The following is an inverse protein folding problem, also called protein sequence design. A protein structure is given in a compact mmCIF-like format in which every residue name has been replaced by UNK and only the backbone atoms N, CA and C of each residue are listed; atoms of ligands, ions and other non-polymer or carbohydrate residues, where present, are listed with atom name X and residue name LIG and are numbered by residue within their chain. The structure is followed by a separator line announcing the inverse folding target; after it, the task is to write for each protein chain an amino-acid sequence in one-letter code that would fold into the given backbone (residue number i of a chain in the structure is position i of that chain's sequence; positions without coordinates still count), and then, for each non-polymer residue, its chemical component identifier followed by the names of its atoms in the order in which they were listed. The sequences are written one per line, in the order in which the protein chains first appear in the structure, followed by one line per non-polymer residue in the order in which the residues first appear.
data_IF_768477551067
#
_entry.id   IF_768477551067
#
_cell.length_a   1.000
_cell.length_b   1.000
_cell.length_c   1.000
_cell.angle_alpha   90.00
_cell.angle_beta   90.00
_cell.angle_gamma   90.00
#
_symmetry.space_group_name_H-M   'P 1'
#
loop_
_entity.id
_entity.type
_entity.pdbx_description
1 polymer ?
#
# COMPACT_ATOMS: atom_id res chain seq x y z
N UNK A 1 -0.27 -12.20 -28.87
CA UNK A 1 1.00 -12.89 -27.45
C UNK A 1 1.92 -11.95 -27.57
N UNK A 2 1.59 -10.76 -26.47
CA UNK A 2 2.68 -9.23 -26.41
C UNK A 2 3.76 -10.00 -24.76
N UNK A 3 4.84 -9.80 -25.00
CA UNK A 3 6.10 -10.56 -24.20
C UNK A 3 5.90 -9.71 -22.99
N UNK A 4 5.65 -10.45 -21.84
CA UNK A 4 6.09 -9.43 -20.75
C UNK A 4 7.48 -9.42 -20.30
N UNK A 5 7.60 -7.59 -20.61
CA UNK A 5 8.95 -7.32 -20.21
C UNK A 5 9.79 -7.71 -19.07
N UNK A 6 10.60 -7.83 -19.05
CA UNK A 6 11.55 -8.40 -18.05
C UNK A 6 11.38 -7.44 -16.59
N UNK A 7 11.95 -5.99 -16.49
CA UNK A 7 11.49 -5.25 -15.86
C UNK A 7 10.48 -5.15 -15.52
N UNK A 8 9.02 -5.75 -15.53
CA UNK A 8 7.94 -5.61 -14.82
C UNK A 8 7.74 -6.40 -13.75
N UNK A 9 8.71 -7.41 -13.67
CA UNK A 9 9.00 -8.12 -12.33
C UNK A 9 10.33 -7.92 -11.71
N UNK A 10 11.27 -7.14 -12.01
CA UNK A 10 11.94 -6.15 -11.50
C UNK A 10 11.51 -5.13 -10.35
N UNK A 11 10.45 -4.75 -10.88
CA UNK A 11 9.96 -3.79 -9.72
C UNK A 11 8.80 -4.84 -8.76
N UNK A 12 8.79 -6.14 -8.64
CA UNK A 12 8.03 -6.56 -7.72
C UNK A 12 8.82 -7.32 -6.77
N UNK A 13 10.10 -7.30 -7.34
CA UNK A 13 11.61 -8.66 -6.54
C UNK A 13 12.60 -7.64 -6.29
N UNK A 14 12.54 -6.47 -6.65
CA UNK A 14 13.54 -5.21 -6.26
C UNK A 14 13.19 -4.68 -4.41
N UNK A 15 11.82 -4.74 -4.12
CA UNK A 15 11.93 -4.35 -2.87
C UNK A 15 13.07 -4.99 -2.13
N UNK A 16 13.99 -6.10 -1.93
CA UNK A 16 14.62 -6.56 -1.34
C UNK A 16 16.40 -7.07 -1.34
N UNK A 17 16.74 -5.55 -1.21
CA UNK A 17 18.12 -5.19 -0.58
C UNK A 17 18.17 -3.82 -0.44
N UNK A 18 18.39 -3.10 0.30
CA UNK A 18 19.78 -2.35 1.30
C UNK A 18 18.71 -1.54 2.22
N UNK A 19 19.52 -2.56 3.18
CA UNK A 19 19.41 -2.30 4.41
C UNK A 19 20.43 -2.10 5.33
N UNK A 20 21.78 -1.79 4.62
CA UNK A 20 23.03 -1.83 5.25
C UNK A 20 24.15 -0.40 4.22
N UNK A 21 23.37 0.66 4.80
CA UNK A 21 24.26 1.79 4.31
C UNK A 21 23.62 3.01 5.10
N UNK A 22 23.60 2.68 6.17
CA UNK A 22 23.60 4.49 7.61
C UNK A 22 24.47 3.98 8.35
N UNK A 23 25.74 3.78 8.20
CA UNK A 23 26.80 4.18 8.83
C UNK A 23 26.98 5.60 9.09
N UNK A 24 27.10 6.07 10.12
CA UNK A 24 27.62 7.14 10.59
C UNK A 24 27.84 8.28 9.90
N UNK A 25 27.13 9.74 9.92
CA UNK A 25 27.76 10.80 10.09
C UNK A 25 26.96 11.15 11.35
N UNK A 26 27.68 11.54 12.49
CA UNK A 26 26.34 11.94 13.34
C UNK A 26 26.78 13.69 13.15
N UNK A 27 25.49 14.07 12.36
CA UNK A 27 24.69 15.19 12.44
C UNK A 27 24.04 15.63 13.87
N UNK A 28 24.07 16.48 13.96
CA UNK A 28 22.81 17.39 15.37
C UNK A 28 21.63 16.76 15.06
N UNK A 29 21.28 15.67 16.36
CA UNK A 29 20.45 14.74 16.64
C UNK A 29 19.08 16.20 16.35
N UNK A 30 18.28 15.97 15.28
CA UNK A 30 17.26 16.59 15.18
C UNK A 30 15.88 16.55 16.61
N UNK A 31 15.96 17.81 17.50
CA UNK A 31 15.53 17.71 18.43
C UNK A 31 13.97 17.23 17.54
N UNK A 32 14.05 15.42 18.81
CA UNK A 32 13.14 14.34 17.81
C UNK A 32 12.02 13.78 18.74
N UNK A 33 11.33 15.01 19.11
CA UNK A 33 9.94 14.98 19.68
C UNK A 33 8.94 15.40 18.80
N UNK A 34 8.58 14.63 17.67
CA UNK A 34 7.53 14.25 16.80
C UNK A 34 6.58 14.01 18.07
N UNK A 35 5.66 14.55 18.77
CA UNK A 35 4.43 14.15 19.43
C UNK A 35 3.53 13.19 18.65
N UNK A 36 3.51 12.01 18.84
CA UNK A 36 2.61 11.00 18.52
C UNK A 36 1.00 11.63 19.23
N UNK A 37 -0.18 11.67 18.36
CA UNK A 37 -1.43 12.18 19.02
C UNK A 37 -1.42 11.26 20.42
N UNK A 38 -1.79 11.26 21.56
CA UNK A 38 -2.27 10.47 22.37
C UNK A 38 -3.59 9.55 22.44
N UNK A 39 -3.44 8.54 22.47
CA UNK A 39 -4.44 7.51 22.66
C UNK A 39 -5.59 8.14 22.82
N UNK A 40 -5.94 9.34 24.20
CA UNK A 40 -6.94 10.07 23.78
C UNK A 40 -7.26 10.85 22.54
N UNK A 41 -6.62 11.30 21.79
CA UNK A 41 -6.60 12.12 20.82
C UNK A 41 -6.86 11.10 19.46
N UNK A 42 -6.79 9.61 19.34
CA UNK A 42 -7.02 8.75 18.63
C UNK A 42 -8.60 8.23 18.81
N UNK A 43 -8.72 8.27 19.91
CA UNK A 43 -10.47 7.72 20.53
C UNK A 43 -11.57 7.73 19.31
N UNK A 44 -11.55 8.83 18.56
CA UNK A 44 -12.26 8.80 17.15
C UNK A 44 -12.12 7.68 16.38
N UNK A 45 -11.30 6.93 15.83
CA UNK A 45 -10.44 6.44 15.14
C UNK A 45 -10.76 5.33 15.11
N UNK A 46 -12.03 4.80 15.02
CA UNK A 46 -12.65 3.80 14.68
C UNK A 46 -13.39 2.99 13.77
N UNK A 47 -14.02 1.99 13.99
CA UNK A 47 -14.13 1.27 12.23
C UNK A 47 -12.42 1.37 10.89
N UNK A 48 -13.13 1.55 10.11
CA UNK A 48 -12.56 2.04 8.99
C UNK A 48 -11.64 3.38 9.09
N UNK A 49 -11.81 3.74 9.95
CA UNK A 49 -10.71 5.29 10.18
C UNK A 49 -10.11 4.40 10.89
N UNK A 50 -9.80 3.76 11.63
CA UNK A 50 -8.88 3.25 12.50
C UNK A 50 -7.50 3.32 11.94
N UNK A 51 -6.17 3.49 12.39
CA UNK A 51 -4.80 3.86 11.72
C UNK A 51 -4.83 2.31 10.83
N UNK A 52 -4.43 1.33 11.62
CA UNK A 52 -4.49 0.16 10.84
C UNK A 52 -4.72 -0.04 9.61
N UNK A 53 -6.40 0.38 9.37
CA UNK A 53 -7.32 -0.11 8.46
C UNK A 53 -6.94 1.70 7.42
N UNK A 54 -6.64 2.32 8.11
CA UNK A 54 -5.84 3.80 7.27
C UNK A 54 -4.90 3.08 6.42
N UNK A 55 -3.64 2.47 7.01
CA UNK A 55 -2.46 1.92 6.54
C UNK A 55 -2.88 0.77 5.38
N UNK A 56 -3.88 0.32 5.40
CA UNK A 56 -3.96 -1.17 4.37
C UNK A 56 -5.04 0.64 3.14
N UNK A 57 -5.72 0.89 3.24
CA UNK A 57 -6.20 1.86 2.60
C UNK A 57 -5.08 2.36 2.13
N UNK A 58 -4.35 3.35 2.19
CA UNK A 58 -3.01 3.93 1.90
C UNK A 58 -2.40 2.86 1.00
N UNK A 59 -1.51 1.83 1.66
CA UNK A 59 -1.18 0.87 0.46
C UNK A 59 -1.77 0.43 -1.24
N UNK A 60 -3.09 0.18 -0.25
CA UNK A 60 -4.05 -0.22 -1.54
C UNK A 60 -4.09 0.75 -2.89
N UNK A 61 -4.07 1.51 -2.19
CA UNK A 61 -4.24 3.37 -2.94
C UNK A 61 -2.89 3.38 -3.95
N UNK A 62 -1.89 2.84 -2.88
CA UNK A 62 -0.40 3.37 -4.16
C UNK A 62 -0.07 2.75 -4.83
N UNK A 63 -0.69 0.98 -4.44
CA UNK A 63 -0.44 -0.04 -5.78
C UNK A 63 -1.52 0.16 -6.93
N UNK A 64 -2.50 0.75 -6.42
CA UNK A 64 -3.66 0.80 -7.63
C UNK A 64 -3.04 1.96 -8.63
N UNK A 65 -2.75 3.14 -7.89
CA UNK A 65 -2.28 4.29 -7.95
C UNK A 65 -0.80 4.27 -9.22
N UNK A 66 -0.59 3.19 -8.82
CA UNK A 66 1.02 2.50 -9.83
C UNK A 66 0.65 2.19 -10.65
N UNK A 67 -0.09 1.27 -10.50
CA UNK A 67 -0.45 0.59 -11.85
C UNK A 67 -1.43 1.44 -12.89
N UNK A 68 -2.36 2.56 -12.40
CA UNK A 68 -2.70 3.69 -13.11
C UNK A 68 -1.54 4.42 -13.79
N UNK A 69 -0.43 4.71 -13.41
CA UNK A 69 0.52 4.94 -13.52
C UNK A 69 0.93 4.61 -14.97
N UNK A 70 1.51 3.19 -14.96
CA UNK A 70 1.87 2.22 -15.85
C UNK A 70 1.05 2.00 -17.32
N UNK A 71 0.26 2.92 -16.88
CA UNK A 71 -0.55 2.66 -18.27
C UNK A 71 -2.08 1.29 -18.12
N UNK A 72 -2.03 0.93 -16.42
CA UNK A 72 -3.11 -0.25 -16.93
C UNK A 72 -4.31 0.29 -16.77
N UNK A 73 -5.13 0.01 -17.10
CA UNK A 73 -6.68 0.29 -17.10
C UNK A 73 -7.15 0.54 -15.84
N UNK A 74 -8.54 0.94 -15.98
CA UNK A 74 -9.08 0.74 -14.49
C UNK A 74 -9.42 0.11 -13.19
N UNK A 75 -9.93 -0.83 -14.06
CA UNK A 75 -10.75 -2.49 -13.73
C UNK A 75 -8.97 -3.38 -13.40
N UNK A 76 -7.92 -3.25 -14.41
CA UNK A 76 -7.15 -3.65 -13.74
C UNK A 76 -6.13 -3.42 -13.07
N UNK A 77 -6.31 -2.06 -12.68
CA UNK A 77 -5.62 -1.75 -11.81
C UNK A 77 -6.26 -1.56 -9.87
N UNK A 78 -7.35 -1.74 -10.38
CA UNK A 78 -7.82 -2.20 -9.10
C UNK A 78 -8.02 -3.76 -8.60
N UNK A 79 -8.29 -4.45 -9.62
CA UNK A 79 -8.22 -5.89 -9.49
C UNK A 79 -6.69 -6.71 -8.75
N UNK A 80 -5.71 -5.86 -9.41
CA UNK A 80 -4.23 -6.07 -9.06
C UNK A 80 -4.34 -5.52 -7.55
N UNK A 81 -4.70 -4.31 -7.20
CA UNK A 81 -4.53 -3.90 -6.14
C UNK A 81 -5.13 -4.83 -5.05
N UNK A 82 -6.43 -5.12 -5.07
CA UNK A 82 -7.46 -5.53 -4.28
C UNK A 82 -7.16 -7.05 -4.10
N UNK A 83 -6.23 -8.06 -5.49
CA UNK A 83 -5.82 -9.28 -5.24
C UNK A 83 -4.90 -9.40 -4.05
N UNK A 84 -3.82 -8.07 -3.68
CA UNK A 84 -2.92 -8.67 -3.23
C UNK A 84 -3.59 -7.75 -1.21
N UNK A 85 -4.44 -7.61 -1.08
CA UNK A 85 -5.16 -7.51 0.10
C UNK A 85 -5.83 -9.10 0.71
N UNK A 86 -6.87 -9.52 -1.03
CA UNK A 86 -7.46 -10.78 -0.75
C UNK A 86 -6.31 -12.07 -0.18
N UNK A 87 -4.81 -11.66 -0.75
CA UNK A 87 -3.95 -12.41 -0.69
C UNK A 87 -3.30 -12.36 0.75
N UNK A 88 -2.72 -11.20 1.40
CA UNK A 88 -3.12 -11.23 3.02
C UNK A 88 -3.94 -11.20 3.71
N UNK A 89 -5.60 -11.13 3.63
CA UNK A 89 -6.37 -11.83 4.44
C UNK A 89 -6.33 -13.38 4.59
N UNK A 90 -5.89 -14.16 3.37
CA UNK A 90 -5.74 -15.39 3.12
C UNK A 90 -4.51 -15.95 3.78
N UNK A 91 -3.66 -15.47 3.58
CA UNK A 91 -2.64 -15.74 4.61
C UNK A 91 -2.74 -15.06 6.05
N UNK A 92 -3.53 -14.31 6.16
CA UNK A 92 -3.47 -13.97 8.39
C UNK A 92 -4.58 -15.25 8.74
N UNK A 93 -6.08 -15.44 7.53
CA UNK A 93 -6.49 -16.80 7.77
C UNK A 93 -5.58 -17.70 8.40
N UNK A 94 -4.39 -18.36 8.08
CA UNK A 94 -3.89 -19.44 8.05
C UNK A 94 -3.02 -19.29 9.72
N UNK A 95 -2.85 -18.38 9.97
CA UNK A 95 -1.89 -17.97 11.37
C UNK A 95 -3.12 -17.32 12.59
N UNK A 96 -3.96 -16.17 11.99
CA UNK A 96 -5.02 -16.13 13.44
C UNK A 96 -6.39 -16.19 12.73
N UNK A 97 -7.38 -15.07 11.92
CA UNK A 97 -8.09 -14.88 11.05
C UNK A 97 -7.94 -14.19 10.33
N UNK A 98 -9.35 -14.31 8.89
CA UNK A 98 -9.29 -13.24 7.88
C UNK A 98 -10.45 -12.34 8.84
N UNK A 99 -9.99 -10.92 8.08
CA UNK A 99 -10.50 -9.48 8.77
C UNK A 99 -10.98 -9.05 7.15
N UNK A 100 -12.78 -9.35 7.47
CA UNK A 100 -13.44 -8.09 6.26
C UNK A 100 -13.33 -6.94 6.36
N UNK A 101 -12.80 -6.19 7.39
CA UNK A 101 -12.56 -4.81 7.54
C UNK A 101 -11.11 -4.47 6.95
N UNK A 102 -10.23 -5.33 6.92
CA UNK A 102 -8.90 -4.72 6.38
C UNK A 102 -9.81 -5.10 4.97
N UNK A 103 -9.92 -6.12 4.48
CA UNK A 103 -10.11 -6.29 3.08
C UNK A 103 -11.34 -5.17 1.86
N UNK A 104 -12.20 -4.76 3.46
CA UNK A 104 -12.88 -3.36 2.85
C UNK A 104 -12.05 -2.26 2.68
N UNK A 105 -10.98 -1.75 3.74
CA UNK A 105 -10.11 -0.59 3.59
C UNK A 105 -9.43 -0.98 2.11
N UNK A 106 -8.65 -2.31 2.18
CA UNK A 106 -8.01 -2.34 0.79
C UNK A 106 -8.58 -2.32 -0.22
N UNK A 107 -10.21 -2.48 -0.16
CA UNK A 107 -11.23 -2.53 -1.67
C UNK A 107 -11.24 -0.55 -1.86
N UNK A 108 -11.57 -0.09 -0.72
CA UNK A 108 -11.53 2.00 -0.92
C UNK A 108 -10.44 1.94 -1.18
N UNK A 109 -8.90 1.69 -1.42
CA UNK A 109 -7.70 2.27 -1.30
C UNK A 109 -7.68 1.69 -2.33
N UNK A 110 -8.20 0.70 -3.31
CA UNK A 110 -7.51 0.22 -4.77
C UNK A 110 -8.68 0.86 -5.52
N UNK A 111 -10.36 1.52 -5.10
CA UNK A 111 -11.06 2.06 -5.80
C UNK A 111 -10.18 3.60 -5.98
N UNK A 112 -10.07 4.12 -4.97
CA UNK A 112 -9.25 5.41 -5.32
C UNK A 112 -8.31 5.57 -5.88
N UNK A 113 -7.04 4.61 -6.05
CA UNK A 113 -6.03 4.78 -6.68
C UNK A 113 -6.41 4.73 -8.16
N UNK A 114 -6.75 3.02 -7.96
CA UNK A 114 -7.68 3.35 -9.90
C UNK A 114 -8.39 4.41 -10.37
N UNK A 115 -9.07 5.03 -9.56
CA UNK A 115 -9.76 6.40 -10.19
C UNK A 115 -8.80 7.70 -10.60
N UNK A 116 -7.46 7.28 -10.00
CA UNK A 116 -6.72 8.19 -10.78
C UNK A 116 -6.51 8.54 -12.40
N UNK A 117 -6.38 9.58 -12.78
CA UNK A 117 -5.94 9.53 -14.24
C UNK A 117 -4.61 8.73 -14.71
N UNK A 118 -4.69 8.27 -15.73
CA UNK A 118 -3.52 6.97 -16.25
C UNK A 118 -2.94 7.72 -16.82
N UNK A 119 -1.82 7.30 -17.66
CA UNK A 119 -0.64 8.03 -18.62
C UNK A 119 -1.78 7.66 -19.74
N UNK A 120 -2.40 9.07 -20.84
CA UNK A 120 -2.72 9.11 -22.41
C UNK A 120 -1.38 8.42 -22.82
N UNK A 121 -1.48 7.78 -23.94
CA UNK A 121 -0.51 7.20 -24.77
C UNK A 121 -1.01 7.89 -26.01
N UNK A 122 -0.75 8.87 -26.13
CA UNK A 122 -1.19 9.72 -27.45
C UNK A 122 -0.24 8.72 -28.93
#
# INVERSE_FOLDING_TARGET
MLPIRPWVLAALLGAGASSSAWAGTEGPRPDSTIAFPSAADRRWQTGLVRRDRLQHASLSFVLAGAARTAGRPRGEAFALSLSAGVLKEVRDARHDRFDLVDLAADALGAALGAALPGERRD
#
